data_IF_195526147504
#
_entry.id   IF_195526147504
#
_cell.length_a   1.000
_cell.length_b   1.000
_cell.length_c   1.000
_cell.angle_alpha   90.00
_cell.angle_beta   90.00
_cell.angle_gamma   90.00
#
_symmetry.space_group_name_H-M   'P 1'
#
loop_
_entity.id
_entity.type
_entity.pdbx_description
1 polymer ?
#
# COMPACT_ATOMS: atom_id res chain seq x y z
N UNK A 1 6.57 -12.04 10.74
CA UNK A 1 7.29 -10.49 11.14
C UNK A 1 6.99 -8.95 11.50
N UNK A 2 7.54 -9.02 12.82
CA UNK A 2 7.40 -7.29 13.37
C UNK A 2 7.56 -6.22 12.56
N UNK A 3 6.32 -5.83 11.44
CA UNK A 3 6.62 -4.62 10.90
C UNK A 3 6.98 -3.70 12.50
N UNK A 4 8.46 -2.89 12.19
CA UNK A 4 8.25 -1.67 13.45
C UNK A 4 7.15 -0.97 13.12
N UNK A 5 6.78 -0.57 14.61
CA UNK A 5 5.93 0.52 14.55
C UNK A 5 6.60 2.12 14.21
N UNK A 6 6.07 2.60 13.44
CA UNK A 6 6.10 4.03 13.60
C UNK A 6 5.88 4.81 14.77
N UNK A 7 6.60 5.59 15.35
CA UNK A 7 7.55 6.04 16.74
C UNK A 7 6.30 7.66 16.60
N UNK A 8 4.81 7.58 17.11
CA UNK A 8 3.98 9.09 17.00
C UNK A 8 4.58 9.82 18.21
N UNK A 9 6.06 10.39 17.76
CA UNK A 9 6.43 11.02 19.02
C UNK A 9 6.86 12.74 18.32
N UNK A 10 6.73 12.58 16.95
CA UNK A 10 6.84 13.79 16.52
C UNK A 10 5.96 14.63 16.01
N UNK A 11 6.35 16.10 16.06
CA UNK A 11 5.60 16.77 15.59
C UNK A 11 4.91 16.45 13.76
N UNK A 12 4.17 16.42 12.81
CA UNK A 12 3.85 16.12 11.91
C UNK A 12 4.82 17.17 10.99
N UNK A 13 4.99 16.90 10.03
CA UNK A 13 6.09 17.35 8.97
C UNK A 13 5.58 17.55 7.66
N UNK A 14 6.67 18.56 6.97
CA UNK A 14 5.72 18.96 5.32
C UNK A 14 6.83 17.98 4.44
N UNK A 15 6.53 18.02 3.26
CA UNK A 15 7.31 17.51 2.30
C UNK A 15 7.50 18.79 1.27
N UNK A 16 8.69 18.65 0.89
CA UNK A 16 9.57 20.15 0.28
C UNK A 16 8.80 19.94 -0.99
N UNK A 17 8.15 20.04 -2.04
CA UNK A 17 8.16 19.58 -3.68
C UNK A 17 8.34 21.15 -4.50
N UNK A 18 8.80 22.16 -4.21
CA UNK A 18 9.01 23.41 -4.62
C UNK A 18 10.40 23.78 -4.25
N UNK A 19 11.29 24.26 -5.60
CA UNK A 19 12.31 25.17 -5.20
C UNK A 19 12.01 26.87 -3.86
N UNK A 20 10.34 27.15 -4.27
CA UNK A 20 10.26 28.19 -3.54
C UNK A 20 10.22 27.98 -1.88
N UNK A 21 10.33 26.77 -1.47
CA UNK A 21 10.45 26.40 -0.04
C UNK A 21 11.64 26.03 0.02
N UNK A 22 12.52 26.34 -0.42
CA UNK A 22 14.17 26.24 0.33
C UNK A 22 14.42 27.23 0.87
N UNK A 23 14.39 28.82 1.35
CA UNK A 23 14.34 29.37 2.06
C UNK A 23 13.66 28.96 3.57
N UNK A 24 12.59 28.37 3.43
CA UNK A 24 11.47 27.76 4.84
C UNK A 24 12.63 26.66 5.21
N UNK A 25 12.82 25.71 4.46
CA UNK A 25 13.72 24.73 4.87
C UNK A 25 14.93 24.86 5.30
N UNK A 26 15.34 26.01 4.98
CA UNK A 26 16.91 26.35 5.66
C UNK A 26 16.66 27.29 7.04
N UNK A 27 15.11 27.67 6.84
CA UNK A 27 14.94 28.53 8.82
C UNK A 27 14.39 27.43 9.76
N UNK A 28 13.56 26.34 8.82
CA UNK A 28 13.09 25.66 9.64
C UNK A 28 13.17 24.21 9.41
N UNK A 29 14.46 23.32 9.38
CA UNK A 29 14.30 22.23 9.06
C UNK A 29 13.93 21.06 9.48
N UNK A 30 13.50 21.62 10.91
CA UNK A 30 12.94 20.32 11.59
C UNK A 30 11.55 19.83 10.96
N UNK A 31 11.30 21.02 10.57
CA UNK A 31 9.56 20.98 9.79
C UNK A 31 9.19 19.97 8.67
N UNK A 32 10.04 19.43 8.06
CA UNK A 32 10.08 18.74 6.92
C UNK A 32 10.43 17.44 7.11
N UNK A 33 9.63 16.31 6.76
CA UNK A 33 10.26 14.81 6.68
C UNK A 33 11.08 14.28 5.41
N UNK A 34 10.72 14.84 4.25
CA UNK A 34 11.61 14.97 2.98
C UNK A 34 11.36 15.72 1.94
N UNK A 35 12.01 15.44 0.80
CA UNK A 35 11.72 16.42 -0.17
C UNK A 35 11.67 15.47 -1.59
N UNK A 36 10.52 15.80 -2.12
CA UNK A 36 10.18 15.33 -3.80
C UNK A 36 10.39 16.20 -4.66
N UNK A 37 11.26 15.52 -5.59
CA UNK A 37 11.96 16.42 -6.76
C UNK A 37 11.31 16.26 -7.71
N UNK A 38 11.30 16.79 -8.72
CA UNK A 38 10.74 16.81 -9.81
C UNK A 38 11.26 16.19 -11.12
N UNK A 39 12.60 15.79 -10.83
CA UNK A 39 13.01 15.35 -11.86
C UNK A 39 14.65 14.65 -11.33
N UNK A 40 15.40 13.54 -11.84
CA UNK A 40 16.93 13.09 -11.45
C UNK A 40 17.62 14.03 -11.45
N UNK A 41 17.94 14.77 -12.08
CA UNK A 41 19.15 16.34 -12.19
C UNK A 41 18.60 16.84 -10.97
N UNK A 42 17.26 17.27 -10.63
CA UNK A 42 17.24 18.24 -9.26
C UNK A 42 17.57 17.30 -8.12
N UNK A 43 17.15 15.64 -8.14
CA UNK A 43 16.86 15.12 -7.03
C UNK A 43 18.29 14.93 -6.59
N UNK A 44 19.30 14.42 -7.99
CA UNK A 44 20.96 14.89 -7.37
C UNK A 44 21.29 16.20 -6.66
N UNK A 45 20.93 17.68 -7.21
CA UNK A 45 21.18 19.08 -6.45
C UNK A 45 20.50 18.82 -5.10
N UNK A 46 19.52 18.34 -5.01
CA UNK A 46 18.46 18.55 -3.98
C UNK A 46 19.63 17.62 -2.68
N UNK A 47 19.33 16.10 -3.63
CA UNK A 47 20.71 15.68 -2.28
C UNK A 47 21.83 15.85 -1.57
N UNK A 48 22.63 16.85 -2.56
CA UNK A 48 23.68 17.53 -1.95
C UNK A 48 23.34 18.54 -1.10
N UNK A 49 22.16 19.27 -1.42
CA UNK A 49 22.32 21.07 -0.96
C UNK A 49 21.30 21.02 0.00
N UNK A 50 20.56 19.66 0.73
CA UNK A 50 19.24 19.68 1.55
C UNK A 50 19.96 19.13 2.60
N UNK A 51 20.95 18.61 2.84
CA UNK A 51 22.04 18.43 4.23
C UNK A 51 21.52 17.16 5.29
N UNK A 52 21.23 16.27 4.17
CA UNK A 52 21.19 14.69 4.89
C UNK A 52 19.20 14.61 4.76
N UNK A 53 18.41 15.88 4.68
CA UNK A 53 17.16 15.21 4.37
C UNK A 53 17.10 14.62 2.78
N UNK A 54 15.89 13.42 3.41
CA UNK A 54 15.91 12.27 2.30
C UNK A 54 15.17 12.99 0.79
N UNK A 55 15.63 12.81 -0.39
CA UNK A 55 14.67 13.38 -1.57
C UNK A 55 14.54 11.88 -2.35
N UNK A 56 13.42 12.33 -2.69
CA UNK A 56 12.58 11.39 -3.59
C UNK A 56 12.06 11.43 -5.20
N UNK A 57 11.86 10.79 -5.52
CA UNK A 57 11.14 10.90 -7.01
C UNK A 57 9.91 10.52 -7.31
N UNK A 58 8.52 11.05 -7.21
CA UNK A 58 7.62 10.72 -7.74
C UNK A 58 7.58 9.57 -9.50
N UNK A 59 6.92 8.59 -9.22
CA UNK A 59 6.79 7.80 -10.22
C UNK A 59 5.17 7.52 -10.66
N UNK A 60 4.96 8.04 -11.60
CA UNK A 60 3.42 7.74 -12.18
C UNK A 60 3.17 6.78 -12.32
N UNK A 61 2.14 5.82 -11.96
CA UNK A 61 1.71 4.44 -12.01
C UNK A 61 1.33 4.47 -14.07
N UNK A 62 1.90 3.53 -14.58
CA UNK A 62 0.84 3.46 -16.08
C UNK A 62 -0.35 3.42 -15.60
N UNK A 63 -1.03 3.43 -17.05
CA UNK A 63 -2.53 2.91 -17.67
C UNK A 63 -2.82 1.39 -17.35
N UNK A 64 -3.70 0.73 -16.47
CA UNK A 64 -3.67 -0.26 -16.58
C UNK A 64 -4.11 -1.02 -17.73
N UNK A 65 -3.95 -2.12 -18.64
CA UNK A 65 -4.50 -3.07 -19.55
C UNK A 65 -5.67 -3.31 -19.80
N UNK A 66 -6.23 -2.95 -20.92
CA UNK A 66 -8.04 -3.73 -20.93
C UNK A 66 -7.95 -5.13 -21.32
N UNK A 67 -8.73 -4.97 -19.94
CA UNK A 67 -9.56 -6.48 -19.41
C UNK A 67 -9.49 -7.44 -20.78
N UNK A 68 -10.18 -6.98 -21.61
CA UNK A 68 -11.00 -7.68 -22.71
C UNK A 68 -9.84 -8.60 -23.72
N UNK A 69 -8.71 -7.32 -24.08
CA UNK A 69 -7.88 -7.73 -24.88
C UNK A 69 -6.45 -8.29 -24.76
N UNK A 70 -6.02 -8.04 -23.27
CA UNK A 70 -5.06 -8.46 -22.45
C UNK A 70 -4.50 -9.78 -21.92
N UNK A 71 -3.33 -10.29 -22.23
CA UNK A 71 -3.50 -11.53 -21.98
C UNK A 71 -3.55 -12.08 -20.13
N UNK A 72 -4.19 -12.73 -20.24
CA UNK A 72 -3.78 -13.23 -18.45
C UNK A 72 -2.70 -14.09 -18.38
N UNK A 73 -2.12 -13.91 -16.77
CA UNK A 73 -2.61 -12.90 -16.00
C UNK A 73 -2.27 -11.71 -15.77
N UNK A 74 -3.40 -10.66 -15.76
CA UNK A 74 -3.44 -8.86 -16.18
C UNK A 74 -2.18 -8.90 -15.22
N UNK A 75 -2.37 -9.05 -14.01
CA UNK A 75 -1.36 -8.03 -13.16
C UNK A 75 -0.09 -8.83 -13.34
N UNK A 76 0.44 -9.65 -13.85
CA UNK A 76 1.86 -10.24 -14.36
C UNK A 76 2.25 -8.88 -15.22
N UNK A 77 1.15 -9.13 -16.80
CA UNK A 77 1.52 -7.97 -17.55
C UNK A 77 1.85 -6.79 -17.00
N UNK A 78 0.70 -6.32 -16.27
CA UNK A 78 1.15 -4.95 -15.89
C UNK A 78 2.34 -4.94 -14.97
N UNK A 79 2.75 -5.40 -13.99
CA UNK A 79 4.17 -5.42 -13.47
C UNK A 79 4.74 -5.25 -14.20
N UNK A 80 4.95 -5.92 -15.60
CA UNK A 80 6.05 -5.81 -16.46
C UNK A 80 5.84 -4.54 -16.98
N UNK A 81 4.87 -3.59 -16.91
CA UNK A 81 5.02 -2.48 -17.66
C UNK A 81 5.46 -1.59 -17.04
N UNK A 82 4.82 -1.52 -15.74
CA UNK A 82 5.56 -0.93 -13.84
C UNK A 82 6.85 -0.99 -14.54
N UNK A 83 7.12 -2.29 -14.88
CA UNK A 83 9.15 -1.97 -14.19
C UNK A 83 9.35 -1.51 -16.01
N UNK A 84 8.76 -1.49 -17.13
CA UNK A 84 9.25 -0.33 -17.98
C UNK A 84 9.38 1.21 -17.54
N UNK A 85 8.07 0.96 -17.41
CA UNK A 85 7.91 2.60 -17.48
C UNK A 85 8.71 3.10 -15.73
N UNK A 86 8.81 2.35 -14.83
CA UNK A 86 9.71 2.93 -13.68
C UNK A 86 11.36 2.86 -14.18
N UNK A 87 12.44 1.84 -14.81
CA UNK A 87 13.37 1.89 -15.06
C UNK A 87 13.90 3.53 -15.39
N UNK A 88 13.78 3.80 -16.39
CA UNK A 88 14.26 5.25 -16.93
C UNK A 88 14.34 6.39 -16.16
N UNK A 89 13.31 6.35 -14.79
CA UNK A 89 13.40 6.89 -14.36
C UNK A 89 13.95 6.70 -12.71
N UNK A 90 14.94 5.95 -12.41
CA UNK A 90 15.14 5.57 -11.20
C UNK A 90 16.73 6.26 -11.32
N UNK A 91 16.61 6.79 -10.31
CA UNK A 91 18.13 7.89 -9.98
C UNK A 91 18.91 7.29 -8.74
N UNK A 92 20.21 6.94 -8.88
CA UNK A 92 21.34 6.51 -7.78
C UNK A 92 21.12 7.65 -6.19
N UNK A 93 20.93 9.05 -6.72
CA UNK A 93 20.57 9.88 -5.64
C UNK A 93 19.16 10.17 -4.87
N UNK A 94 18.39 9.24 -5.62
CA UNK A 94 16.99 8.90 -4.88
C UNK A 94 16.67 8.31 -3.13
N UNK A 95 16.27 8.79 -2.26
CA UNK A 95 16.05 8.11 -1.36
C UNK A 95 15.17 7.09 -1.29
N UNK A 96 14.11 7.62 -1.57
CA UNK A 96 12.28 6.96 -1.99
C UNK A 96 12.00 7.47 -3.27
N UNK A 97 10.72 6.61 -3.73
CA UNK A 97 10.32 6.82 -4.55
C UNK A 97 8.54 7.23 -4.22
N UNK A 98 7.82 7.80 -4.47
CA UNK A 98 6.56 8.27 -4.24
C UNK A 98 5.62 7.62 -5.29
N UNK A 99 4.46 6.80 -5.29
CA UNK A 99 3.95 6.28 -6.24
C UNK A 99 2.66 6.60 -6.37
N UNK A 100 2.26 7.06 -7.32
CA UNK A 100 0.94 7.58 -7.38
C UNK A 100 0.02 7.90 -8.52
N UNK A 101 -1.18 8.11 -8.89
CA UNK A 101 -2.00 8.09 -9.73
C UNK A 101 -2.73 6.42 -10.30
N UNK A 102 -2.40 5.58 -9.46
CA UNK A 102 -2.99 4.16 -10.02
C UNK A 102 -4.78 4.13 -9.85
N UNK A 103 -5.04 3.90 -10.52
CA UNK A 103 -6.44 3.25 -10.97
C UNK A 103 -7.01 2.55 -9.99
N UNK A 104 -6.36 1.19 -9.25
CA UNK A 104 -7.03 0.62 -8.49
C UNK A 104 -6.44 0.23 -7.88
N UNK A 105 -6.56 -0.06 -6.51
CA UNK A 105 -5.52 -0.77 -5.37
C UNK A 105 -5.21 -2.03 -5.72
N UNK A 106 -5.12 -2.92 -6.61
CA UNK A 106 -4.17 -3.65 -7.43
C UNK A 106 -3.65 -3.80 -8.20
N UNK A 107 -3.66 -2.55 -9.03
CA UNK A 107 -2.68 -1.51 -9.58
C UNK A 107 -1.53 -0.91 -9.09
N UNK A 108 -1.49 0.04 -7.86
CA UNK A 108 -0.75 0.13 -6.90
C UNK A 108 -0.19 -0.90 -6.55
N UNK A 109 -0.42 -2.06 -5.65
CA UNK A 109 0.15 -3.20 -5.34
C UNK A 109 1.10 -4.04 -6.54
N UNK A 110 0.69 -4.45 -7.66
CA UNK A 110 1.58 -4.42 -9.08
C UNK A 110 2.78 -3.68 -8.68
N UNK A 111 2.26 -1.88 -8.84
CA UNK A 111 4.00 -1.27 -8.74
C UNK A 111 4.68 -1.04 -7.85
N UNK A 112 4.09 -1.49 -6.49
CA UNK A 112 4.78 -1.84 -5.38
C UNK A 112 5.60 -2.71 -5.48
N UNK A 113 5.33 -3.76 -6.09
CA UNK A 113 6.16 -5.06 -5.91
C UNK A 113 7.04 -4.82 -7.87
N UNK A 114 6.37 -4.29 -8.60
CA UNK A 114 7.70 -3.52 -9.76
C UNK A 114 8.97 -3.21 -9.54
N UNK A 115 8.23 -1.77 -8.62
CA UNK A 115 9.38 -1.07 -7.86
C UNK A 115 10.17 -2.09 -6.74
N UNK A 116 9.94 -2.91 -6.13
CA UNK A 116 11.29 -3.62 -4.93
C UNK A 116 11.94 -4.60 -5.89
N UNK A 117 11.16 -5.21 -7.06
CA UNK A 117 12.13 -5.90 -7.81
C UNK A 117 13.11 -4.93 -8.52
N UNK A 118 13.11 -3.86 -8.79
CA UNK A 118 13.50 -3.23 -9.19
C UNK A 118 15.17 -2.25 -8.64
N UNK A 119 14.38 -1.98 -6.81
CA UNK A 119 15.17 -1.03 -6.35
C UNK A 119 14.79 -1.72 -4.81
N UNK A 120 15.92 -1.27 -3.78
CA UNK A 120 15.71 -1.50 -2.49
C UNK A 120 15.35 -0.27 -1.57
N UNK A 121 15.16 0.54 -2.37
CA UNK A 121 14.79 2.14 -1.95
C UNK A 121 13.37 2.36 -1.40
N UNK A 122 13.42 3.01 -0.46
CA UNK A 122 11.58 3.19 0.56
C UNK A 122 10.45 3.71 -0.71
N UNK A 123 9.89 3.02 -0.51
CA UNK A 123 8.67 3.45 -1.07
C UNK A 123 7.74 4.26 -0.28
N UNK A 124 7.22 5.16 -1.13
CA UNK A 124 5.53 5.91 -0.61
C UNK A 124 4.89 5.57 -1.45
N UNK A 125 3.42 5.54 -1.36
CA UNK A 125 2.35 5.36 -1.52
C UNK A 125 1.11 6.23 -1.74
N UNK A 126 0.38 6.34 -3.03
CA UNK A 126 -0.47 7.31 -2.59
C UNK A 126 -1.58 6.88 -2.82
N UNK A 127 -3.29 6.42 -1.81
CA UNK A 127 -4.14 6.12 -1.82
C UNK A 127 -5.19 7.24 -1.79
N UNK A 128 -6.00 7.25 -3.26
CA UNK A 128 -7.37 8.41 -3.70
C UNK A 128 -8.28 7.63 -2.95
N UNK A 129 -9.10 8.28 -1.97
CA UNK A 129 -10.28 7.62 -0.64
C UNK A 129 -11.08 8.70 -1.56
N UNK A 130 -12.43 7.49 -2.24
CA UNK A 130 -13.51 8.24 -3.36
C UNK A 130 -14.61 8.83 -2.00
N UNK A 131 -14.58 7.77 -1.03
CA UNK A 131 -16.21 8.37 -0.27
C UNK A 131 -15.68 8.58 1.25
N UNK A 132 -16.60 9.13 1.64
CA UNK A 132 -16.62 8.99 3.60
C UNK A 132 -17.13 7.89 4.06
N UNK A 133 -16.82 6.52 3.53
CA UNK A 133 -17.18 4.99 3.64
C UNK A 133 -15.71 4.83 3.88
N UNK A 134 -14.77 5.25 3.40
CA UNK A 134 -13.26 4.82 3.35
C UNK A 134 -12.86 3.58 2.27
N UNK A 135 -13.88 4.17 0.90
CA UNK A 135 -13.23 3.18 0.37
C UNK A 135 -12.41 4.45 -1.12
N UNK A 136 -11.54 3.53 -1.91
CA UNK A 136 -11.31 3.52 -3.08
C UNK A 136 -12.02 3.48 -4.43
N UNK A 137 -11.71 3.86 -5.68
CA UNK A 137 -12.73 4.26 -6.71
C UNK A 137 -13.02 2.86 -7.09
N UNK A 138 -12.47 1.24 -6.32
CA UNK A 138 -12.32 0.56 -7.17
C UNK A 138 -12.95 -0.68 -5.55
N UNK A 139 -13.35 -0.10 -4.35
CA UNK A 139 -14.49 -0.28 -3.71
C UNK A 139 -13.67 -0.80 -2.25
N UNK A 140 -11.95 -0.64 -3.00
CA UNK A 140 -11.22 -1.47 -1.84
C UNK A 140 -11.14 -0.59 -0.77
N UNK A 141 -11.61 -1.10 0.65
CA UNK A 141 -11.03 -0.55 1.54
C UNK A 141 -10.01 -0.03 2.02
N UNK A 142 -9.83 1.24 2.42
CA UNK A 142 -8.33 1.65 2.87
C UNK A 142 -7.76 0.91 4.17
N UNK A 143 -8.26 0.07 4.88
CA UNK A 143 -7.72 -0.62 6.04
C UNK A 143 -7.16 -2.05 5.15
N UNK A 144 -7.85 -2.34 4.52
CA UNK A 144 -7.34 -3.81 3.56
C UNK A 144 -6.40 -2.97 2.68
N UNK A 145 -6.30 -1.58 2.03
CA UNK A 145 -5.13 -1.16 1.32
C UNK A 145 -3.88 -0.96 2.57
N UNK A 146 -3.68 -0.26 3.11
CA UNK A 146 -2.71 -0.41 4.41
C UNK A 146 -2.65 -1.21 5.01
N UNK A 147 -3.47 -2.30 5.43
CA UNK A 147 -2.56 -3.64 5.65
C UNK A 147 -1.96 -4.30 4.65
N UNK A 148 -2.01 -4.23 3.58
CA UNK A 148 -1.29 -4.84 2.64
C UNK A 148 -0.20 -4.31 2.30
N UNK A 149 0.38 -2.56 1.96
CA UNK A 149 1.01 -1.88 1.63
C UNK A 149 2.20 -2.05 2.69
N UNK A 150 1.18 -1.86 4.31
CA UNK A 150 2.59 -2.00 5.17
C UNK A 150 3.06 -3.70 5.22
N UNK A 151 2.98 -4.97 4.48
CA UNK A 151 3.70 -5.96 4.52
C UNK A 151 4.57 -6.22 3.53
N UNK A 152 4.16 -5.38 2.38
CA UNK A 152 4.73 -5.24 1.13
C UNK A 152 6.31 -4.44 1.29
N UNK A 153 6.59 -3.76 2.22
CA UNK A 153 7.98 -3.04 2.20
C UNK A 153 7.57 -1.17 1.56
N UNK A 154 5.80 -0.94 2.14
CA UNK A 154 5.54 0.51 2.08
C UNK A 154 5.97 1.03 3.35
N UNK A 155 6.35 1.86 3.67
CA UNK A 155 6.84 3.05 4.69
C UNK A 155 6.02 3.95 4.83
N UNK A 156 5.48 4.97 3.79
CA UNK A 156 4.02 5.33 3.88
C UNK A 156 3.60 5.45 3.11
N UNK A 157 1.87 5.59 3.28
CA UNK A 157 1.00 5.84 2.50
C UNK A 157 0.46 7.21 2.92
N UNK A 158 0.13 7.90 1.33
CA UNK A 158 -0.34 9.51 1.59
C UNK A 158 -1.87 9.33 1.44
N UNK A 159 -2.64 9.65 2.26
CA UNK A 159 -4.01 9.56 1.96
C UNK A 159 -4.71 11.14 0.59
N UNK A 160 -5.44 10.85 -0.21
CA UNK A 160 -5.47 12.30 -1.07
C UNK A 160 -7.51 11.74 -0.89
N UNK A 161 -8.40 13.11 -0.87
CA UNK A 161 -9.93 13.20 -1.40
C UNK A 161 -10.17 14.13 -2.04
N UNK A 162 -11.44 14.19 -2.60
CA UNK A 162 -12.09 15.17 -2.51
C UNK A 162 -12.71 16.22 -1.73
N UNK A 163 -12.96 15.23 -0.63
CA UNK A 163 -13.72 16.47 0.62
C UNK A 163 -12.68 15.88 2.09
N UNK A 164 -12.73 16.77 3.29
CA UNK A 164 -11.83 16.87 4.21
C UNK A 164 -13.01 15.43 5.37
N UNK A 165 -14.12 15.26 5.09
CA UNK A 165 -14.59 14.62 5.36
C UNK A 165 -14.26 12.59 5.29
N UNK A 166 -13.80 12.65 3.96
CA UNK A 166 -13.53 11.58 3.28
C UNK A 166 -11.93 10.87 4.47
N UNK A 167 -11.02 12.33 4.19
CA UNK A 167 -9.32 11.87 4.75
C UNK A 167 -10.01 11.71 6.12
N UNK A 168 -11.40 12.14 7.01
CA UNK A 168 -11.32 11.81 8.79
C UNK A 168 -11.36 10.63 8.91
N UNK A 169 -12.61 10.57 8.03
CA UNK A 169 -13.03 9.09 8.25
C UNK A 169 -12.09 7.87 7.63
N UNK A 170 -11.34 7.95 6.84
CA UNK A 170 -10.09 7.40 6.69
C UNK A 170 -9.07 7.05 7.15
N UNK A 171 -8.67 8.04 7.98
CA UNK A 171 -7.16 8.01 8.58
C UNK A 171 -8.22 7.68 10.49
N UNK A 172 -9.14 7.93 10.56
CA UNK A 172 -9.82 7.21 11.57
C UNK A 172 -9.91 5.87 11.56
N UNK A 173 -10.48 5.28 10.29
CA UNK A 173 -10.61 3.94 10.52
C UNK A 173 -8.89 3.25 9.98
N UNK A 174 -7.92 3.99 9.69
CA UNK A 174 -6.59 3.06 9.35
C UNK A 174 -5.49 3.26 10.17
N UNK A 175 -5.23 4.64 10.63
CA UNK A 175 -4.94 4.69 11.96
C UNK A 175 -4.41 3.89 12.95
N UNK A 176 -5.58 3.04 13.30
CA UNK A 176 -5.09 1.89 14.76
C UNK A 176 -4.63 1.44 14.53
N UNK A 177 -4.68 0.51 12.89
CA UNK A 177 -4.13 -0.19 12.16
C UNK A 177 -2.77 -0.03 11.39
N UNK A 178 -2.32 0.88 11.31
CA UNK A 178 -1.16 1.80 10.36
C UNK A 178 -0.16 1.05 11.20
N UNK A 179 1.36 0.77 10.80
CA UNK A 179 2.06 0.42 11.20
C UNK A 179 3.50 1.59 10.97
N UNK A 180 2.88 1.59 9.16
CA UNK A 180 3.49 2.63 8.67
C UNK A 180 3.23 4.26 9.06
N UNK A 181 3.55 5.28 8.22
CA UNK A 181 3.48 6.51 8.81
C UNK A 181 2.26 6.57 7.61
N UNK A 182 1.34 7.75 8.51
CA UNK A 182 0.46 8.18 7.89
C UNK A 182 0.40 10.00 7.49
N UNK A 183 0.53 9.97 6.20
CA UNK A 183 0.27 11.32 5.54
C UNK A 183 -1.11 11.55 4.55
N UNK A 184 -1.06 12.90 4.75
CA UNK A 184 -2.27 13.57 3.52
C UNK A 184 -2.02 14.55 2.57
N UNK A 185 -2.40 14.91 1.64
CA UNK A 185 -2.40 15.32 0.47
C UNK A 185 -3.63 16.49 0.41
N UNK A 186 -3.38 17.34 1.30
CA UNK A 186 -4.79 18.25 1.65
C UNK A 186 -4.63 19.68 1.43
N UNK A 187 -5.82 20.63 1.04
CA UNK A 187 -5.60 21.97 0.84
C UNK A 187 -5.56 22.93 2.35
N UNK A 188 -4.84 23.58 2.59
CA UNK A 188 -4.17 24.20 3.56
C UNK A 188 -5.56 24.85 4.63
N UNK A 189 -6.76 25.12 3.54
CA UNK A 189 -7.68 25.81 3.89
C UNK A 189 -8.66 24.93 4.80
N UNK A 190 -8.67 23.48 4.39
CA UNK A 190 -9.05 22.20 5.06
C UNK A 190 -8.55 22.19 6.88
N UNK A 191 -7.03 22.55 7.13
CA UNK A 191 -6.40 22.08 8.34
C UNK A 191 -6.75 23.74 8.71
N UNK A 192 -6.88 24.77 7.78
CA UNK A 192 -7.59 26.18 8.81
C UNK A 192 -9.00 26.16 9.37
N UNK A 193 -9.95 25.05 8.76
CA UNK A 193 -10.91 25.02 8.97
C UNK A 193 -11.37 23.84 10.30
N UNK A 194 -9.75 23.32 10.73
CA UNK A 194 -10.09 22.49 11.77
C UNK A 194 -10.72 20.84 11.53
N UNK A 195 -10.50 20.39 10.10
CA UNK A 195 -10.50 18.96 9.95
C UNK A 195 -10.07 18.50 10.93
N UNK A 196 -10.29 17.24 10.95
CA UNK A 196 -9.64 16.01 12.63
C UNK A 196 -8.88 15.25 11.47
N UNK A 197 -8.38 15.03 12.04
CA UNK A 197 -6.68 14.34 11.52
C UNK A 197 -6.37 13.45 12.53
N UNK A 198 -6.25 11.81 11.97
CA UNK A 198 -5.97 10.83 13.14
C UNK A 198 -4.75 10.66 13.03
N UNK A 199 -3.78 10.37 13.85
CA UNK A 199 -1.76 9.69 13.50
C UNK A 199 -1.11 10.36 12.31
N UNK A 200 -1.62 11.59 11.44
CA UNK A 200 -0.95 12.10 10.31
C UNK A 200 0.22 12.72 11.08
N UNK A 201 1.51 11.96 10.01
CA UNK A 201 2.98 12.47 10.17
C UNK A 201 3.15 13.28 9.08
N UNK A 202 3.23 13.27 7.92
CA UNK A 202 3.95 13.61 6.92
C UNK A 202 1.85 14.54 6.14
N UNK A 203 2.56 15.74 5.44
CA UNK A 203 1.99 16.38 4.86
C UNK A 203 2.54 16.62 3.60
N UNK A 204 1.78 16.34 2.13
CA UNK A 204 2.34 16.75 0.74
C UNK A 204 1.32 17.71 0.96
N UNK A 205 1.90 18.88 0.20
CA UNK A 205 1.31 20.54 -0.71
C UNK A 205 0.65 19.64 -1.73
N UNK A 206 -0.80 20.16 -2.12
CA UNK A 206 -1.49 19.78 -3.08
C UNK A 206 -1.10 20.50 -4.26
N UNK A 207 -1.53 20.68 -5.32
CA UNK A 207 -1.03 21.42 -6.97
C UNK A 207 -2.21 22.35 -5.92
N UNK A 208 -1.25 23.61 -6.79
CA UNK A 208 -1.90 25.09 -6.35
C UNK A 208 -1.99 25.37 -4.82
N UNK A 209 -1.19 24.95 -3.64
CA UNK A 209 -1.66 25.20 -2.70
C UNK A 209 0.46 25.44 -2.36
N UNK A 210 0.44 26.18 -1.25
CA UNK A 210 1.77 27.00 -0.94
C UNK A 210 2.62 26.19 0.39
N UNK A 211 3.64 26.14 0.34
CA UNK A 211 4.15 25.35 1.08
C UNK A 211 4.49 26.13 2.63
N UNK A 212 4.56 27.62 2.60
CA UNK A 212 4.24 28.25 3.44
C UNK A 212 3.36 28.55 4.05
N UNK A 213 1.91 28.25 3.46
CA UNK A 213 0.45 28.90 3.46
C UNK A 213 0.34 27.63 4.43
N UNK A 214 0.95 26.01 3.89
CA UNK A 214 0.27 25.06 4.46
C UNK A 214 1.29 24.21 5.81
N UNK A 215 2.47 24.79 6.36
CA UNK A 215 3.67 24.91 7.32
C UNK A 215 2.49 25.71 8.54
N UNK A 216 2.34 27.32 7.88
CA UNK A 216 1.53 28.42 8.90
C UNK A 216 0.14 27.27 9.06
N UNK A 217 -0.80 26.63 8.86
CA UNK A 217 -1.88 25.93 8.54
C UNK A 217 -1.64 24.73 9.64
N UNK A 218 -0.70 23.75 9.55
CA UNK A 218 0.18 22.67 10.60
C UNK A 218 0.45 23.63 11.97
N UNK A 219 0.90 24.49 12.02
CA UNK A 219 1.16 24.98 12.95
C UNK A 219 0.14 25.92 13.98
N UNK A 220 -0.83 25.83 13.16
CA UNK A 220 -2.32 26.91 13.65
C UNK A 220 -3.13 25.35 14.20
N UNK A 221 -2.87 24.39 13.83
CA UNK A 221 -4.04 23.17 13.74
C UNK A 221 -3.89 22.45 15.00
N UNK A 222 -4.88 22.29 15.34
CA UNK A 222 -5.63 21.55 16.57
C UNK A 222 -6.58 20.69 16.90
N UNK A 223 -6.98 20.11 15.47
CA UNK A 223 -7.46 19.32 15.40
C UNK A 223 -6.70 18.05 15.04
N UNK A 224 -5.89 17.87 15.39
CA UNK A 224 -5.15 16.41 15.34
C UNK A 224 -5.26 15.33 16.50
N UNK A 225 -5.27 14.50 16.01
CA UNK A 225 -6.03 13.10 17.29
C UNK A 225 -5.05 11.92 17.12
N UNK A 226 -4.73 11.62 18.03
CA UNK A 226 -3.55 10.41 18.10
C UNK A 226 -4.26 9.24 18.80
N UNK A 227 -4.36 8.28 18.06
CA UNK A 227 -4.78 6.54 18.85
C UNK A 227 -4.13 6.08 18.90
N UNK A 228 -4.18 4.96 20.05
CA UNK A 228 -2.89 4.21 19.75
C UNK A 228 -3.12 3.21 18.64
N UNK A 229 -1.83 2.68 18.16
CA UNK A 229 -1.26 1.46 17.32
C UNK A 229 -1.34 0.07 18.04
N UNK A 230 -2.30 -0.42 18.65
CA UNK A 230 -2.01 -1.58 19.72
C UNK A 230 -2.51 -2.53 18.98
N UNK A 231 -2.55 -3.84 18.66
CA UNK A 231 -3.63 -4.58 17.79
C UNK A 231 -2.86 -5.63 17.96
N UNK A 232 -1.75 -6.22 18.55
CA UNK A 232 -1.14 -6.98 18.54
C UNK A 232 -2.09 -8.71 19.00
N UNK A 233 -3.33 -8.71 19.34
CA UNK A 233 -4.42 -9.74 19.51
C UNK A 233 -4.91 -10.58 18.37
N UNK A 234 -4.99 -10.04 17.14
CA UNK A 234 -4.96 -10.39 16.03
C UNK A 234 -4.17 -10.37 15.12
N UNK A 235 -4.58 -10.84 13.25
CA UNK A 235 -3.97 -10.85 12.39
C UNK A 235 -5.04 -10.15 11.26
N UNK A 236 -3.81 -9.40 10.79
CA UNK A 236 -5.12 -8.58 9.72
C UNK A 236 -4.67 -8.97 8.62
N UNK A 237 -5.37 -10.06 7.64
CA UNK A 237 -5.68 -10.73 6.76
C UNK A 237 -6.44 -9.97 5.76
N UNK A 238 -6.45 -9.16 4.58
CA UNK A 238 -6.68 -8.34 3.62
C UNK A 238 -7.55 -9.57 2.69
N UNK A 239 -8.57 -9.22 1.91
CA UNK A 239 -8.80 -10.56 0.78
C UNK A 239 -8.57 -9.68 -0.12
N UNK A 240 -7.84 -8.55 -0.34
CA UNK A 240 -7.67 -7.40 -1.75
C UNK A 240 -8.89 -6.74 -2.14
N UNK A 241 -9.73 -6.68 -0.90
CA UNK A 241 -10.88 -5.48 -1.34
C UNK A 241 -10.90 -5.01 -0.01
N UNK A 242 -11.45 -6.08 1.26
CA UNK A 242 -12.19 -5.91 2.55
C UNK A 242 -10.59 -6.35 2.96
N UNK A 243 -10.77 -6.08 4.65
CA UNK A 243 -10.19 -6.00 6.10
C UNK A 243 -10.82 -7.27 6.78
N UNK A 244 -9.98 -8.14 7.21
CA UNK A 244 -10.82 -9.34 7.63
C UNK A 244 -9.52 -9.43 9.31
N UNK A 245 -10.40 -9.40 10.55
CA UNK A 245 -9.38 -9.37 11.77
C UNK A 245 -9.35 -10.67 11.97
N UNK A 246 -7.90 -11.90 12.27
CA UNK A 246 -8.59 -12.91 12.37
C UNK A 246 -8.03 -13.12 13.62
N UNK A 247 -7.97 -14.84 14.36
CA UNK A 247 -7.52 -15.14 15.52
C UNK A 247 -6.19 -16.02 14.66
N UNK A 248 -5.03 -16.01 15.06
CA UNK A 248 -4.50 -16.92 14.81
C UNK A 248 -4.68 -18.50 14.61
N UNK A 249 -5.77 -18.96 15.06
CA UNK A 249 -6.57 -20.45 15.08
C UNK A 249 -7.93 -20.21 14.44
N UNK A 250 -7.74 -19.30 13.27
CA UNK A 250 -8.65 -19.71 12.69
C UNK A 250 -9.27 -21.07 11.64
N UNK A 251 -9.94 -21.26 11.39
CA UNK A 251 -11.05 -22.40 11.04
C UNK A 251 -10.69 -22.18 9.22
N UNK A 252 -9.94 -23.18 8.69
CA UNK A 252 -9.39 -22.99 7.19
C UNK A 252 -10.15 -24.41 6.49
N UNK A 253 -10.94 -23.66 5.51
CA UNK A 253 -11.76 -24.65 4.67
C UNK A 253 -10.76 -26.00 4.36
N UNK A 254 -11.38 -26.90 3.76
CA UNK A 254 -10.86 -27.73 3.15
C UNK A 254 -10.37 -27.58 1.64
N UNK A 255 -9.77 -28.44 1.00
CA UNK A 255 -8.67 -28.08 -0.41
C UNK A 255 -9.87 -27.08 -1.20
N UNK A 256 -9.72 -26.12 -2.07
CA UNK A 256 -10.48 -26.00 -2.71
C UNK A 256 -9.42 -25.58 -4.29
N UNK A 257 -9.91 -26.68 -5.33
CA UNK A 257 -8.90 -26.89 -6.31
C UNK A 257 -9.42 -24.82 -6.74
N UNK A 258 -8.50 -24.42 -7.48
CA UNK A 258 -8.80 -23.39 -8.44
C UNK A 258 -8.40 -23.62 -10.25
N UNK A 259 -10.19 -23.93 -10.08
CA UNK A 259 -10.66 -24.99 -11.52
C UNK A 259 -12.00 -23.79 -11.90
N UNK A 260 -12.79 -24.47 -13.04
CA UNK A 260 -13.52 -24.17 -13.78
C UNK A 260 -15.07 -23.90 -12.68
N UNK A 261 -15.08 -24.64 -11.79
CA UNK A 261 -16.36 -24.69 -10.59
C UNK A 261 -15.65 -24.06 -8.98
N UNK A 262 -14.59 -22.76 -9.53
CA UNK A 262 -13.97 -22.09 -7.94
C UNK A 262 -14.95 -21.24 -7.43
N UNK A 263 -15.74 -20.85 -8.65
CA UNK A 263 -17.39 -20.15 -8.11
C UNK A 263 -18.28 -20.75 -7.12
N UNK A 264 -18.68 -22.12 -7.70
CA UNK A 264 -19.83 -23.05 -6.57
C UNK A 264 -19.11 -23.55 -5.49
N UNK A 265 -17.47 -23.42 -5.30
CA UNK A 265 -16.89 -24.11 -4.39
C UNK A 265 -16.86 -22.83 -3.36
N UNK A 266 -16.40 -21.61 -4.17
CA UNK A 266 -16.25 -20.49 -2.88
C UNK A 266 -17.84 -20.44 -2.03
N UNK A 267 -18.19 -20.35 -2.55
CA UNK A 267 -19.93 -20.26 -1.86
C UNK A 267 -20.22 -21.72 -1.27
N UNK A 268 -20.13 -22.73 -1.60
CA UNK A 268 -20.29 -23.74 -0.75
C UNK A 268 -19.21 -23.54 0.35
N UNK A 269 -18.34 -23.29 0.50
CA UNK A 269 -17.22 -22.98 1.81
C UNK A 269 -17.62 -21.86 2.52
N UNK A 270 -18.19 -20.69 1.78
CA UNK A 270 -18.33 -19.56 2.53
C UNK A 270 -19.39 -19.70 3.88
N UNK A 271 -19.62 -20.54 4.43
CA UNK A 271 -20.87 -21.03 5.14
C UNK A 271 -20.23 -21.95 6.62
N UNK A 272 -19.33 -22.61 6.15
CA UNK A 272 -18.38 -23.45 6.62
C UNK A 272 -17.12 -22.80 7.29
N UNK A 273 -16.08 -22.52 6.38
CA UNK A 273 -14.79 -21.69 7.16
C UNK A 273 -14.83 -20.49 7.33
N UNK A 274 -14.23 -20.05 7.95
CA UNK A 274 -13.50 -18.32 8.43
C UNK A 274 -12.43 -18.26 7.43
N UNK A 275 -11.45 -19.84 6.72
CA UNK A 275 -10.58 -18.93 5.74
C UNK A 275 -10.97 -19.93 4.40
N UNK A 276 -10.86 -19.51 3.17
CA UNK A 276 -10.50 -20.42 2.34
C UNK A 276 -9.03 -21.01 2.08
N UNK A 277 -9.03 -22.12 1.56
CA UNK A 277 -7.71 -22.70 1.14
C UNK A 277 -7.82 -23.28 -0.18
N UNK A 278 -7.10 -22.58 -1.34
CA UNK A 278 -6.97 -22.61 -2.45
C UNK A 278 -5.91 -23.34 -2.81
N UNK A 279 -6.26 -24.41 -3.83
CA UNK A 279 -4.96 -25.36 -4.22
C UNK A 279 -4.10 -24.99 -5.62
N UNK A 280 -3.26 -24.75 -5.79
CA UNK A 280 -2.35 -24.08 -7.11
C UNK A 280 -1.89 -25.21 -7.72
N UNK A 281 -2.28 -26.26 -8.68
CA UNK A 281 -1.25 -27.43 -9.22
C UNK A 281 -0.98 -26.78 -10.48
N UNK A 282 -1.24 -25.64 -10.92
CA UNK A 282 -0.66 -25.26 -12.77
C UNK A 282 -1.17 -23.79 -13.12
N UNK A 283 -0.57 -23.20 -14.09
CA UNK A 283 -0.34 -21.88 -14.38
C UNK A 283 -2.30 -21.29 -14.65
N UNK A 284 -2.91 -22.32 -15.42
CA UNK A 284 -4.02 -22.31 -15.11
C UNK A 284 -5.27 -21.44 -14.46
N UNK A 285 -4.82 -22.30 -13.37
CA UNK A 285 -5.05 -22.56 -11.70
C UNK A 285 -4.64 -20.65 -10.96
N UNK A 286 -3.89 -20.05 -11.72
CA UNK A 286 -3.09 -18.81 -11.54
C UNK A 286 -4.33 -18.10 -12.17
N UNK A 287 -4.62 -17.89 -13.17
CA UNK A 287 -5.05 -17.51 -14.20
C UNK A 287 -6.64 -17.63 -13.93
N UNK A 288 -6.95 -18.36 -13.36
CA UNK A 288 -8.10 -18.59 -12.55
C UNK A 288 -8.27 -17.71 -11.06
N UNK A 289 -7.78 -18.06 -10.26
CA UNK A 289 -7.13 -17.13 -9.01
C UNK A 289 -7.76 -15.64 -9.61
N UNK A 290 -6.73 -15.50 -10.42
CA UNK A 290 -6.83 -13.62 -11.16
C UNK A 290 -8.09 -13.18 -11.44
N UNK A 291 -9.05 -14.22 -12.06
CA UNK A 291 -10.32 -13.49 -12.77
C UNK A 291 -11.10 -14.35 -11.47
N UNK A 292 -11.28 -14.49 -10.63
CA UNK A 292 -12.18 -15.03 -9.71
C UNK A 292 -12.16 -14.30 -8.29
N UNK A 293 -10.89 -13.80 -8.15
CA UNK A 293 -10.55 -13.11 -6.83
C UNK A 293 -12.00 -12.09 -6.37
N UNK A 294 -12.63 -11.60 -7.26
CA UNK A 294 -14.13 -10.52 -6.59
C UNK A 294 -14.96 -11.43 -5.61
N UNK A 295 -14.65 -12.63 -5.53
CA UNK A 295 -15.55 -14.04 -5.10
C UNK A 295 -15.06 -14.11 -3.68
N UNK A 296 -14.03 -14.00 -3.40
CA UNK A 296 -13.08 -14.15 -2.56
C UNK A 296 -13.29 -12.87 -1.60
N UNK A 297 -14.23 -13.80 -0.65
CA UNK A 297 -15.11 -12.82 0.09
C UNK A 297 -14.48 -13.15 1.92
N UNK A 298 -13.93 -14.30 1.90
CA UNK A 298 -12.55 -14.57 3.02
C UNK A 298 -11.11 -14.40 2.84
N UNK A 299 -10.67 -14.30 3.92
CA UNK A 299 -8.97 -14.74 4.45
C UNK A 299 -8.81 -15.68 3.57
N UNK A 300 -7.36 -15.72 2.16
CA UNK A 300 -7.17 -16.89 1.78
C UNK A 300 -6.14 -17.63 1.83
N UNK A 301 -5.66 -18.74 2.15
CA UNK A 301 -5.02 -19.46 2.71
C UNK A 301 -4.38 -20.26 0.99
N UNK A 302 -3.20 -19.85 0.79
CA UNK A 302 -2.84 -20.57 -0.58
C UNK A 302 -1.53 -21.40 -0.62
N UNK A 303 -2.21 -22.70 -1.13
CA UNK A 303 -1.23 -23.74 -1.26
C UNK A 303 -0.98 -24.10 -2.76
N UNK A 304 0.09 -24.78 -3.31
CA UNK A 304 0.76 -24.95 -4.42
C UNK A 304 1.82 -25.93 -4.70
N UNK A 305 1.64 -27.03 -5.69
CA UNK A 305 2.36 -28.03 -6.07
C UNK A 305 3.95 -27.19 -6.35
N UNK A 306 4.18 -26.47 -6.28
CA UNK A 306 5.73 -25.95 -6.60
C UNK A 306 5.54 -24.68 -5.89
N UNK A 307 6.90 -23.77 -5.39
CA UNK A 307 7.01 -22.70 -4.63
C UNK A 307 7.21 -21.38 -6.09
N UNK A 308 7.11 -22.17 -7.04
CA UNK A 308 7.34 -21.07 -8.58
C UNK A 308 5.65 -20.62 -8.95
N UNK A 309 4.76 -21.77 -8.50
CA UNK A 309 3.35 -21.80 -8.79
C UNK A 309 2.98 -20.52 -7.59
N UNK A 310 3.04 -20.84 -5.83
CA UNK A 310 3.19 -20.36 -4.98
C UNK A 310 3.26 -18.46 -5.19
N UNK A 311 4.37 -18.43 -5.26
CA UNK A 311 5.14 -17.02 -6.22
C UNK A 311 3.86 -16.44 -7.51
N UNK A 312 3.60 -16.93 -7.97
CA UNK A 312 2.34 -16.62 -9.12
C UNK A 312 1.75 -16.60 -8.98
N UNK A 313 1.05 -17.45 -7.93
CA UNK A 313 -0.35 -17.02 -7.23
C UNK A 313 -0.02 -15.71 -5.70
N UNK A 314 0.36 -15.49 -5.05
CA UNK A 314 1.22 -15.04 -4.71
C UNK A 314 1.13 -12.76 -5.50
N UNK A 315 1.93 -13.03 -6.75
CA UNK A 315 1.96 -11.87 -7.38
C UNK A 315 0.61 -11.35 -8.00
N UNK A 316 -0.49 -12.53 -7.99
CA UNK A 316 -1.65 -11.88 -8.60
C UNK A 316 -2.56 -11.50 -7.65
N UNK A 317 -2.88 -12.51 -6.91
CA UNK A 317 -3.74 -12.30 -5.52
C UNK A 317 -3.28 -11.08 -4.78
N UNK A 318 -4.60 -10.13 -4.91
CA UNK A 318 -4.55 -8.84 -4.36
C UNK A 318 -4.01 -8.55 -2.49
N UNK A 319 -4.74 -9.14 -2.08
CA UNK A 319 -4.67 -9.28 -0.60
C UNK A 319 -3.64 -9.58 0.08
N UNK A 320 -3.48 -10.16 1.20
CA UNK A 320 -2.08 -10.79 1.96
C UNK A 320 -2.98 -12.97 1.94
N UNK A 321 -1.77 -13.00 1.40
CA UNK A 321 -2.37 -14.97 1.75
C UNK A 321 -1.95 -15.40 3.00
N UNK A 322 -2.80 -16.60 3.54
CA UNK A 322 -1.98 -17.08 4.66
C UNK A 322 -1.24 -18.68 3.86
N UNK A 323 -0.17 -18.66 4.97
CA UNK A 323 0.45 -20.54 4.74
C UNK A 323 -0.10 -21.09 5.73
N UNK A 324 -0.36 -22.76 5.51
CA UNK A 324 -0.79 -22.98 7.15
C UNK A 324 0.12 -24.43 7.40
N UNK A 325 1.13 -24.50 6.13
CA UNK A 325 2.38 -25.06 6.15
C UNK A 325 2.04 -26.55 5.89
N UNK A 326 0.65 -26.88 5.06
CA UNK A 326 0.11 -27.75 4.76
C UNK A 326 0.56 -28.84 3.32
N UNK A 327 1.16 -27.56 2.21
CA UNK A 327 2.64 -27.96 0.98
C UNK A 327 3.75 -27.40 1.61
N UNK A 328 4.93 -28.22 2.11
CA UNK A 328 6.06 -27.90 2.65
C UNK A 328 7.04 -27.24 1.84
N UNK A 329 7.05 -26.20 2.24
CA UNK A 329 8.01 -25.50 1.24
C UNK A 329 9.56 -25.32 1.87
N UNK A 330 11.14 -24.88 1.34
CA UNK A 330 11.92 -24.70 2.14
C UNK A 330 11.98 -23.33 2.67
N UNK A 331 12.24 -23.47 3.92
CA UNK A 331 12.09 -22.06 4.73
C UNK A 331 12.99 -20.96 4.43
N UNK A 332 13.79 -20.86 3.42
CA UNK A 332 14.40 -19.25 2.67
C UNK A 332 13.25 -18.92 1.63
N UNK A 333 13.09 -19.77 0.85
CA UNK A 333 11.64 -19.60 -0.07
C UNK A 333 10.55 -19.17 1.26
N UNK A 334 10.02 -19.81 1.81
CA UNK A 334 8.98 -19.16 2.71
C UNK A 334 9.46 -17.55 3.48
N UNK A 335 11.07 -17.28 3.93
CA UNK A 335 11.18 -16.27 4.25
C UNK A 335 11.12 -15.05 3.08
N UNK A 336 11.38 -15.46 1.92
CA UNK A 336 11.78 -14.37 0.67
C UNK A 336 9.68 -14.14 0.93
N UNK A 337 9.44 -14.99 0.50
CA UNK A 337 7.78 -14.79 0.12
C UNK A 337 7.19 -14.11 1.07
N UNK A 338 7.93 -14.22 2.73
CA UNK A 338 6.78 -13.74 3.64
C UNK A 338 7.23 -11.88 3.49
N UNK A 339 9.07 -11.52 2.86
CA UNK A 339 9.45 -10.52 2.87
C UNK A 339 8.70 -9.81 2.05
N UNK A 340 8.68 -10.28 0.29
CA UNK A 340 7.88 -9.63 -0.82
C UNK A 340 6.77 -9.66 -1.16
N UNK A 341 5.78 -10.64 -0.46
CA UNK A 341 4.27 -10.98 -1.32
C UNK A 341 3.64 -10.24 0.47
N UNK A 342 4.45 -10.49 1.56
CA UNK A 342 3.38 -10.05 2.89
C UNK A 342 2.90 -11.06 3.24
N UNK A 343 3.20 -12.74 2.61
CA UNK A 343 2.79 -14.04 3.79
C UNK A 343 2.74 -14.11 4.72
N UNK A 344 1.54 -14.44 4.99
CA UNK A 344 1.40 -15.07 6.62
C UNK A 344 1.28 -16.41 6.66
N UNK A 345 2.40 -16.48 7.57
CA UNK A 345 2.59 -18.21 8.12
C UNK A 345 1.54 -18.16 9.42
N UNK A 346 0.29 -18.84 10.05
CA UNK A 346 -0.01 -19.39 11.17
C UNK A 346 0.60 -20.05 11.77
#
# INVERSE_FOLDING_TARGET
>A
MDIPLCQNSHKPQLMLTGPEALPLYRSRPECFAGALAPDGTTCAKWAEALDGLPVGLPLDCPPVPDRETCERPLTMRYISLCKQAFRPLLHDGAAFYYLRGAQTFAALRAAVLALGDLTGRTVIAELLIEDDEGHMVDGTDVRAAVGVLQRIGVTTVILTAHEPESITEALDMAAPYARLSLGVSVHSAWLRAQTTLYNTEVFLPVEHDDEARLLQAIDAHTGGRLVPRDHDDFILAPDGTNVHFIDPTIDISDEIECGPRLEEALLDAEEDAGAFKLVLECEDDVIALEKYQYMIARPLCLCAESADLLEQGLRVYAGLALYDGTWEQPEDVLHYLEQKYGLIRL
#
